data_IF_461344816504
#
_entry.id   IF_461344816504
#
_cell.length_a   1.000
_cell.length_b   1.000
_cell.length_c   1.000
_cell.angle_alpha   90.00
_cell.angle_beta   90.00
_cell.angle_gamma   90.00
#
_symmetry.space_group_name_H-M   'P 1'
#
loop_
_entity.id
_entity.type
_entity.pdbx_description
1 polymer ?
#
# COMPACT_ATOMS: atom_id res chain seq x y z
N UNK A 1 -13.77 4.73 -2.66
CA UNK A 1 -12.75 4.06 -2.11
C UNK A 1 -12.73 3.23 -2.45
N UNK A 2 -12.65 1.77 -2.57
CA UNK A 2 -12.39 0.59 -2.76
C UNK A 2 -11.04 0.70 -4.26
N UNK A 3 -11.14 1.18 -5.53
CA UNK A 3 -10.34 1.26 -6.18
C UNK A 3 -9.11 2.46 -5.69
N UNK A 4 -8.95 3.31 -4.96
CA UNK A 4 -7.97 3.78 -4.05
C UNK A 4 -7.45 3.04 -3.25
N UNK A 5 -7.79 2.50 -2.71
CA UNK A 5 -7.43 1.80 -1.65
C UNK A 5 -6.61 0.39 -2.55
N UNK A 6 -7.14 -0.40 -3.85
CA UNK A 6 -6.75 -1.25 -4.95
C UNK A 6 -5.43 -0.46 -5.30
N UNK A 7 -5.67 0.82 -5.92
CA UNK A 7 -4.23 1.56 -6.38
C UNK A 7 -3.40 1.81 -5.62
N UNK A 8 -3.11 2.24 -4.18
CA UNK A 8 -2.54 2.33 -3.24
C UNK A 8 -1.33 0.37 -3.16
N UNK A 9 -2.30 -0.64 -3.04
CA UNK A 9 -1.71 -1.90 -2.95
C UNK A 9 -0.58 -2.14 -4.12
N UNK A 10 -1.12 -1.85 -5.31
CA UNK A 10 -0.55 -1.74 -6.77
C UNK A 10 0.64 -1.15 -6.73
N UNK A 11 0.90 0.14 -6.49
CA UNK A 11 1.44 1.31 -6.11
C UNK A 11 2.75 0.71 -5.58
N UNK A 12 2.05 0.51 -4.52
CA UNK A 12 2.90 -0.75 -3.32
C UNK A 12 3.91 -1.79 -3.74
N UNK A 13 3.29 -2.69 -4.27
CA UNK A 13 3.51 -4.27 -4.89
C UNK A 13 4.75 -3.31 -6.09
N UNK A 14 4.18 -2.60 -7.51
CA UNK A 14 5.22 -2.36 -8.01
C UNK A 14 6.36 -2.03 -7.63
N UNK A 15 6.66 -1.11 -6.96
CA UNK A 15 7.80 -0.40 -5.76
C UNK A 15 8.70 -1.24 -5.46
N UNK A 16 7.57 -2.16 -4.99
CA UNK A 16 8.43 -3.45 -4.51
C UNK A 16 9.14 -4.15 -5.36
N UNK A 17 8.53 -4.49 -5.96
CA UNK A 17 9.24 -5.41 -7.72
C UNK A 17 10.59 -4.96 -8.09
N UNK A 18 9.85 -3.07 -8.29
CA UNK A 18 11.19 -1.99 -8.81
C UNK A 18 12.15 -2.50 -8.37
N UNK A 19 12.25 -2.21 -6.71
CA UNK A 19 13.73 -2.12 -5.91
C UNK A 19 14.53 -3.67 -5.67
N UNK A 20 14.03 -4.60 -6.25
CA UNK A 20 14.93 -5.79 -6.98
C UNK A 20 16.00 -5.15 -8.19
N UNK A 21 15.42 -4.75 -9.11
CA UNK A 21 15.86 -4.44 -10.21
C UNK A 21 16.79 -3.08 -9.55
N UNK A 22 16.48 -2.43 -9.14
CA UNK A 22 17.55 -1.42 -8.88
C UNK A 22 18.54 -1.71 -8.00
N UNK A 23 18.29 -2.48 -7.04
CA UNK A 23 19.33 -3.20 -6.07
C UNK A 23 20.67 -3.45 -6.96
N UNK A 24 20.49 -3.99 -8.45
CA UNK A 24 21.12 -4.28 -9.05
C UNK A 24 22.49 -3.61 -10.29
N UNK A 25 21.47 -2.33 -10.13
CA UNK A 25 22.22 -0.91 -10.70
C UNK A 25 22.74 0.28 -9.99
N UNK A 26 21.73 0.23 -8.70
CA UNK A 26 22.07 1.69 -8.73
C UNK A 26 22.87 1.06 -6.87
N UNK A 27 22.85 0.18 -6.42
CA UNK A 27 23.53 0.05 -5.12
C UNK A 27 21.92 -0.06 -4.15
N UNK A 28 23.17 -0.62 -3.06
CA UNK A 28 21.86 -0.89 -1.78
C UNK A 28 21.26 0.25 -0.94
N UNK A 29 21.38 1.60 -1.00
CA UNK A 29 20.74 2.78 -0.30
C UNK A 29 19.53 2.63 -1.22
N UNK A 30 19.78 2.93 -2.54
CA UNK A 30 18.57 3.40 -3.49
C UNK A 30 17.03 1.98 -3.63
N UNK A 31 17.67 0.86 -3.00
CA UNK A 31 17.06 -0.40 -2.58
C UNK A 31 15.82 -0.21 -1.51
N UNK A 32 17.20 0.22 -1.10
CA UNK A 32 16.46 -0.05 0.97
C UNK A 32 15.19 1.74 0.80
N UNK A 33 15.44 2.78 0.18
CA UNK A 33 14.53 3.94 0.27
C UNK A 33 13.33 3.52 -0.88
N UNK A 34 13.37 2.66 -1.75
CA UNK A 34 12.08 2.10 -2.38
C UNK A 34 11.20 1.23 -1.59
N UNK A 35 12.35 0.20 -1.23
CA UNK A 35 11.64 -0.43 0.04
C UNK A 35 10.62 0.37 1.13
N UNK A 36 11.25 1.20 2.07
CA UNK A 36 10.63 1.71 2.92
C UNK A 36 9.35 2.68 1.66
N UNK A 37 9.76 3.32 0.80
CA UNK A 37 8.32 3.79 0.36
C UNK A 37 7.33 2.93 -0.04
N UNK A 38 7.21 1.92 -0.55
CA UNK A 38 6.74 0.39 -0.84
C UNK A 38 6.00 0.20 0.17
N UNK A 39 6.99 0.12 1.54
CA UNK A 39 5.84 -0.31 2.83
C UNK A 39 4.97 0.79 3.18
N UNK A 40 5.34 2.23 3.38
CA UNK A 40 4.27 3.42 3.50
C UNK A 40 3.20 3.40 2.95
N UNK A 41 3.23 2.90 0.90
CA UNK A 41 2.35 2.96 0.43
C UNK A 41 1.06 1.33 1.00
N UNK A 42 1.67 0.14 1.15
CA UNK A 42 0.85 -0.51 1.50
C UNK A 42 0.72 -0.48 3.00
N UNK A 43 0.96 -0.07 3.47
CA UNK A 43 0.87 0.69 5.15
C UNK A 43 -0.43 1.31 4.67
N UNK A 44 -0.43 2.66 4.51
CA UNK A 44 -1.75 3.66 3.70
C UNK A 44 -3.24 2.69 3.07
N UNK A 45 -2.52 1.90 2.24
CA UNK A 45 -4.16 0.61 1.74
C UNK A 45 -4.13 -0.44 3.00
N UNK A 46 -3.50 -0.61 3.87
CA UNK A 46 -4.11 -1.56 4.61
C UNK A 46 -5.05 -0.20 6.19
N UNK A 47 -4.66 0.88 6.33
CA UNK A 47 -5.44 1.95 7.05
C UNK A 47 -6.60 2.41 6.41
N UNK A 48 -6.74 2.13 4.98
CA UNK A 48 -7.98 2.86 4.34
C UNK A 48 -8.43 1.62 4.23
N UNK A 49 -8.20 0.44 4.15
CA UNK A 49 -9.15 -0.59 4.09
C UNK A 49 -9.73 -1.02 5.20
N UNK A 50 -8.81 -0.55 6.29
CA UNK A 50 -9.84 -0.70 8.16
C UNK A 50 -10.65 0.18 7.95
N UNK A 51 -10.83 1.23 7.92
CA UNK A 51 -11.68 2.52 7.58
C UNK A 51 -12.71 2.08 6.80
N UNK A 52 -12.11 1.02 5.46
CA UNK A 52 -13.42 1.22 4.50
C UNK A 52 -14.45 -0.23 5.55
N UNK A 53 -13.87 -1.17 5.80
CA UNK A 53 -14.31 -2.00 6.50
C UNK A 53 -15.61 -1.85 7.90
N UNK A 54 -14.64 -1.19 8.76
CA UNK A 54 -15.50 0.11 9.92
C UNK A 54 -16.77 0.53 9.30
N UNK A 55 -16.44 1.59 7.87
CA UNK A 55 -17.81 2.00 7.42
C UNK A 55 -19.04 1.20 6.68
N UNK A 56 -18.56 0.03 6.50
CA UNK A 56 -19.18 -1.02 5.76
C UNK A 56 -19.59 -2.05 6.91
N UNK A 57 -19.51 -1.93 7.82
CA UNK A 57 -20.01 -2.81 8.78
C UNK A 57 -21.01 -1.93 9.93
N UNK A 58 -20.56 -0.39 9.77
CA UNK A 58 -21.30 0.61 10.81
C UNK A 58 -22.99 0.84 9.62
N UNK A 59 -22.74 0.68 8.23
CA UNK A 59 -23.32 1.33 7.63
C UNK A 59 -24.47 -0.29 7.26
N UNK A 60 -23.86 -1.54 7.34
CA UNK A 60 -25.07 -2.56 6.97
C UNK A 60 -25.39 -3.46 8.10
N UNK A 61 -24.97 -3.51 9.81
CA UNK A 61 -25.37 -3.80 10.78
C UNK A 61 -25.24 -3.33 11.88
N UNK A 62 -25.15 -1.75 11.83
CA UNK A 62 -25.52 -0.76 13.22
C UNK A 62 -26.11 0.54 12.72
N UNK A 63 -26.53 0.62 11.49
CA UNK A 63 -27.37 1.47 10.93
C UNK A 63 -27.31 2.87 10.70
N UNK A 64 -25.81 3.30 11.42
CA UNK A 64 -25.53 4.29 11.80
C UNK A 64 -24.06 4.51 10.69
#
# INVERSE_FOLDING_TARGET
>A
MLFVIIALFIIGIGLYIFSFFLAQNEGLSYKTHCRNISAVFISLGILSLMGYLVHYISAHYLGI
#
